data_IF_803756500917
#
_entry.id   IF_803756500917
#
_cell.length_a   1.000
_cell.length_b   1.000
_cell.length_c   1.000
_cell.angle_alpha   90.00
_cell.angle_beta   90.00
_cell.angle_gamma   90.00
#
_symmetry.space_group_name_H-M   'P 1'
#
loop_
_entity.id
_entity.type
_entity.pdbx_description
1 polymer ?
#
# COMPACT_ATOMS: atom_id res chain seq x y z
N UNK A 1 -23.95 -11.49 -67.03
CA UNK A 1 -23.20 -12.40 -65.74
C UNK A 1 -22.09 -11.38 -64.89
N UNK A 2 -22.60 -11.04 -63.87
CA UNK A 2 -21.66 -9.99 -63.60
C UNK A 2 -21.71 -10.55 -62.05
N UNK A 3 -20.50 -11.21 -62.13
CA UNK A 3 -19.94 -11.90 -60.61
C UNK A 3 -20.36 -10.51 -58.98
N UNK A 4 -21.62 -10.93 -58.23
CA UNK A 4 -21.44 -10.56 -57.09
C UNK A 4 -20.65 -11.07 -56.45
N UNK A 5 -19.85 -10.50 -55.54
CA UNK A 5 -18.76 -10.94 -55.03
C UNK A 5 -19.21 -10.86 -53.39
N UNK A 6 -19.44 -11.94 -52.51
CA UNK A 6 -19.83 -11.79 -51.05
C UNK A 6 -18.77 -11.14 -50.54
N UNK A 7 -19.10 -10.15 -49.55
CA UNK A 7 -18.70 -10.03 -48.67
C UNK A 7 -18.21 -10.81 -47.17
N UNK A 8 -16.62 -11.47 -47.27
CA UNK A 8 -16.71 -12.35 -46.06
C UNK A 8 -17.47 -11.22 -44.67
N UNK A 9 -18.01 -12.55 -43.91
CA UNK A 9 -18.60 -12.13 -42.61
C UNK A 9 -17.64 -11.37 -41.33
N UNK A 10 -17.72 -10.39 -41.47
CA UNK A 10 -17.18 -9.50 -40.21
C UNK A 10 -16.63 -10.34 -39.11
N UNK A 11 -15.58 -10.10 -38.66
CA UNK A 11 -15.17 -10.53 -38.07
C UNK A 11 -15.90 -10.83 -36.74
N UNK A 12 -15.79 -12.03 -35.90
CA UNK A 12 -16.71 -12.20 -34.43
C UNK A 12 -15.92 -11.63 -33.55
N UNK A 13 -16.61 -9.77 -33.37
CA UNK A 13 -15.64 -8.90 -32.23
C UNK A 13 -15.47 -9.77 -30.96
N UNK A 14 -13.99 -10.12 -30.90
CA UNK A 14 -13.65 -10.45 -29.99
C UNK A 14 -13.25 -9.65 -28.46
N UNK A 15 -15.07 -9.93 -27.98
CA UNK A 15 -15.20 -9.55 -27.00
C UNK A 15 -14.07 -10.01 -26.10
N UNK A 16 -12.72 -9.07 -25.95
CA UNK A 16 -11.59 -9.45 -24.80
C UNK A 16 -12.88 -9.08 -23.77
N UNK A 17 -12.88 -9.83 -23.22
CA UNK A 17 -14.51 -9.93 -21.61
C UNK A 17 -13.35 -9.48 -20.48
N UNK A 18 -13.37 -8.50 -20.44
CA UNK A 18 -12.71 -7.58 -19.54
C UNK A 18 -13.15 -8.71 -17.67
N UNK A 19 -12.73 -9.88 -17.61
CA UNK A 19 -12.99 -10.36 -16.61
C UNK A 19 -11.78 -10.26 -15.52
N UNK A 20 -12.39 -9.96 -14.39
CA UNK A 20 -11.67 -9.86 -12.80
C UNK A 20 -10.80 -10.59 -13.20
N UNK A 21 -8.88 -10.45 -12.88
CA UNK A 21 -8.15 -11.05 -12.67
C UNK A 21 -8.02 -10.82 -11.12
N UNK A 22 -7.81 -12.00 -10.25
CA UNK A 22 -7.63 -11.68 -8.60
C UNK A 22 -5.83 -11.45 -8.54
N UNK A 23 -5.59 -10.48 -8.13
CA UNK A 23 -4.65 -10.04 -7.49
C UNK A 23 -3.80 -10.91 -6.47
N UNK A 24 -4.71 -10.99 -5.27
CA UNK A 24 -4.49 -11.32 -3.74
C UNK A 24 -5.98 -11.19 -3.04
N UNK A 25 -5.71 -11.84 -2.03
CA UNK A 25 -7.14 -11.19 -1.25
C UNK A 25 -6.73 -11.87 0.32
N UNK A 26 -7.76 -10.87 0.85
CA UNK A 26 -7.26 -11.15 2.51
C UNK A 26 -8.56 -11.60 3.51
N UNK A 27 -8.53 -10.96 4.80
CA UNK A 27 -9.73 -11.82 5.25
C UNK A 27 -10.85 -10.72 5.08
N UNK A 28 -10.73 -9.51 4.67
CA UNK A 28 -12.01 -8.86 4.06
C UNK A 28 -12.15 -8.27 2.94
N UNK A 29 -11.26 -8.46 2.09
CA UNK A 29 -11.54 -7.88 0.61
C UNK A 29 -10.58 -9.10 -0.59
N UNK A 30 -11.36 -9.00 -1.37
CA UNK A 30 -10.32 -9.20 -2.77
C UNK A 30 -10.30 -8.71 -3.52
N UNK A 31 -8.56 -8.19 -3.88
CA UNK A 31 -8.17 -6.97 -4.79
C UNK A 31 -8.08 -8.03 -6.38
N UNK A 32 -8.60 -7.30 -7.17
CA UNK A 32 -8.53 -7.50 -9.00
C UNK A 32 -8.15 -6.88 -9.49
N UNK A 33 -7.40 -7.13 -10.29
CA UNK A 33 -7.58 -6.22 -12.12
C UNK A 33 -8.39 -6.45 -13.36
N UNK A 34 -8.83 -5.59 -13.96
CA UNK A 34 -9.29 -5.45 -14.99
C UNK A 34 -8.30 -5.26 -16.10
N UNK A 35 -8.02 -6.45 -17.43
CA UNK A 35 -7.43 -6.26 -18.61
C UNK A 35 -6.10 -5.90 -18.14
N UNK A 36 -5.65 -6.83 -17.00
CA UNK A 36 -3.68 -6.16 -16.71
C UNK A 36 -3.87 -4.30 -16.42
N UNK A 37 -4.90 -3.49 -16.72
CA UNK A 37 -4.79 -2.26 -16.47
C UNK A 37 -4.30 -1.60 -15.37
N UNK A 38 -4.20 -0.24 -15.14
CA UNK A 38 -3.62 0.66 -14.49
C UNK A 38 -4.68 1.03 -12.99
N UNK A 39 -5.37 -0.13 -13.16
CA UNK A 39 -6.52 0.36 -11.94
C UNK A 39 -6.80 -1.21 -11.23
N UNK A 40 -6.24 -1.11 -9.75
CA UNK A 40 -6.85 -2.01 -8.73
C UNK A 40 -8.28 -2.03 -8.13
N UNK A 41 -9.31 -3.24 -8.12
CA UNK A 41 -10.57 -3.07 -7.37
C UNK A 41 -10.31 -3.74 -6.03
N UNK A 42 -10.81 -3.02 -4.73
CA UNK A 42 -10.91 -3.70 -3.47
C UNK A 42 -12.55 -4.27 -3.59
N UNK A 43 -12.92 -5.45 -3.28
CA UNK A 43 -14.20 -6.11 -3.48
C UNK A 43 -14.27 -6.60 -2.09
N UNK A 44 -15.19 -6.18 -1.20
CA UNK A 44 -15.76 -6.53 0.07
C UNK A 44 -15.91 -8.33 -0.16
N UNK A 45 -16.06 -9.41 0.68
CA UNK A 45 -15.87 -10.40 0.89
C UNK A 45 -17.66 -10.77 1.74
N UNK A 46 -18.04 -9.71 2.05
CA UNK A 46 -19.55 -9.38 3.19
C UNK A 46 -19.61 -8.34 2.52
N UNK A 47 -21.43 -8.12 1.98
CA UNK A 47 -21.70 -7.01 1.50
C UNK A 47 -22.01 -6.35 2.93
N UNK A 48 -22.22 -7.20 4.38
CA UNK A 48 -22.42 -6.05 5.46
C UNK A 48 -20.96 -5.10 5.87
N UNK A 49 -19.94 -5.27 4.93
CA UNK A 49 -18.84 -4.37 5.62
C UNK A 49 -18.69 -3.21 4.27
N UNK A 50 -19.61 -2.81 3.71
CA UNK A 50 -20.09 -1.73 2.37
C UNK A 50 -18.91 -0.74 3.31
N UNK A 51 -19.81 -0.49 4.64
CA UNK A 51 -19.43 0.74 5.71
C UNK A 51 -17.89 1.49 5.69
N UNK A 52 -17.49 -0.07 6.22
CA UNK A 52 -15.86 -0.10 6.41
C UNK A 52 -14.78 0.12 4.98
N UNK A 53 -15.32 -0.65 3.85
CA UNK A 53 -15.07 -0.43 2.64
C UNK A 53 -14.95 1.09 2.15
N UNK A 54 -16.11 1.39 2.41
CA UNK A 54 -16.13 3.52 1.84
C UNK A 54 -15.46 4.26 3.63
N UNK A 55 -15.41 4.21 4.66
CA UNK A 55 -14.34 4.33 5.44
C UNK A 55 -12.67 4.30 5.15
N UNK A 56 -12.42 3.35 4.22
CA UNK A 56 -11.00 2.73 3.49
C UNK A 56 -11.04 3.84 2.65
N UNK A 57 -11.76 3.83 2.00
CA UNK A 57 -11.90 4.53 0.55
C UNK A 57 -11.42 5.96 0.90
N UNK A 58 -12.15 6.86 2.04
CA UNK A 58 -12.23 8.15 2.24
C UNK A 58 -10.74 8.35 3.21
N UNK A 59 -10.16 7.17 4.03
CA UNK A 59 -9.49 7.23 4.71
C UNK A 59 -8.13 7.23 3.55
N UNK A 60 -7.82 6.40 2.41
CA UNK A 60 -7.04 6.32 1.47
C UNK A 60 -7.20 7.99 0.82
N UNK A 61 -8.28 8.52 -0.05
CA UNK A 61 -8.07 9.10 -0.09
C UNK A 61 -7.36 10.86 0.59
N UNK A 62 -7.71 10.53 1.69
CA UNK A 62 -7.03 11.89 2.89
C UNK A 62 -5.85 11.82 3.32
N UNK A 63 -5.52 10.19 3.43
CA UNK A 63 -3.71 10.20 3.70
C UNK A 63 -3.43 10.22 1.82
N UNK A 64 -3.46 10.55 1.11
CA UNK A 64 -2.91 10.25 -0.24
C UNK A 64 -3.20 12.07 -0.33
N UNK A 65 -3.63 12.77 0.11
CA UNK A 65 -3.52 14.39 -0.23
C UNK A 65 -2.92 14.82 0.79
N UNK A 66 -2.45 14.29 2.25
CA UNK A 66 -1.90 14.95 2.83
C UNK A 66 -0.31 14.49 3.24
N UNK A 67 -0.39 13.48 2.55
CA UNK A 67 1.12 12.64 2.82
C UNK A 67 1.64 12.22 1.02
N UNK A 68 1.15 12.10 0.37
CA UNK A 68 1.82 11.97 -1.05
C UNK A 68 2.01 13.22 -1.76
N UNK A 69 3.45 13.50 -2.05
CA UNK A 69 3.90 14.88 -2.21
C UNK A 69 5.18 14.32 -3.26
N UNK A 70 5.76 15.22 -3.97
CA UNK A 70 6.61 15.60 -5.05
C UNK A 70 7.76 14.91 -4.36
N UNK A 71 8.26 14.78 -3.01
CA UNK A 71 8.91 14.56 -2.64
C UNK A 71 8.89 12.89 -1.81
N UNK A 72 7.96 12.45 -1.64
CA UNK A 72 7.77 10.78 -0.53
C UNK A 72 8.27 10.20 -1.04
N UNK A 73 9.01 9.57 -0.50
CA UNK A 73 10.02 8.47 -0.42
C UNK A 73 9.14 7.18 -0.80
N UNK A 74 7.82 7.10 0.27
CA UNK A 74 6.98 6.04 -0.68
C UNK A 74 5.84 6.51 -0.98
N UNK A 75 5.32 5.99 -1.97
CA UNK A 75 4.13 6.21 -3.33
C UNK A 75 2.56 5.86 -2.52
N UNK A 76 1.53 6.27 -2.48
CA UNK A 76 0.18 5.91 -1.95
C UNK A 76 -0.24 6.18 -3.40
N UNK A 77 -0.93 4.67 -3.26
CA UNK A 77 -2.32 4.11 -4.36
C UNK A 77 -3.71 5.68 -3.98
N UNK A 78 -4.15 6.15 -5.34
CA UNK A 78 -4.61 7.10 -5.41
C UNK A 78 -6.15 6.51 -5.22
N UNK A 79 -7.11 6.77 -4.27
CA UNK A 79 -8.45 6.25 -4.53
C UNK A 79 -9.26 7.09 -5.57
N UNK A 80 -9.87 5.93 -6.36
CA UNK A 80 -10.54 6.77 -7.97
C UNK A 80 -11.71 6.46 -7.78
N UNK A 81 -12.25 5.61 -7.32
CA UNK A 81 -13.95 5.65 -7.68
C UNK A 81 -14.27 4.48 -6.24
N UNK A 82 -15.79 4.37 -6.09
CA UNK A 82 -16.39 3.58 -4.96
C UNK A 82 -17.59 3.24 -5.64
N UNK A 83 -17.94 2.46 -5.76
CA UNK A 83 -19.04 1.95 -5.97
C UNK A 83 -19.86 0.77 -4.85
N UNK A 84 -20.67 0.65 -4.65
CA UNK A 84 -22.15 0.07 -3.70
C UNK A 84 -22.91 -0.11 -4.75
N UNK A 85 -23.13 -1.54 -4.96
CA UNK A 85 -24.25 -2.05 -6.54
C UNK A 85 -25.59 -1.54 -5.64
N UNK A 86 -25.78 -1.97 -4.57
CA UNK A 86 -26.75 -2.23 -3.16
C UNK A 86 -27.51 -1.09 -2.90
N UNK A 87 -26.68 0.34 -3.32
CA UNK A 87 -27.67 1.51 -3.19
C UNK A 87 -27.75 2.41 -4.67
N UNK A 88 -29.10 3.20 -4.76
CA UNK A 88 -28.71 4.10 -6.25
C UNK A 88 -27.80 4.42 -6.20
N UNK A 89 -27.10 5.54 -7.31
CA UNK A 89 -26.17 6.59 -7.31
C UNK A 89 -25.86 7.73 -6.91
N UNK A 90 -27.66 7.99 -7.01
CA UNK A 90 -28.45 9.34 -6.64
C UNK A 90 -28.40 9.46 -4.83
N UNK A 91 -28.02 8.11 -4.41
CA UNK A 91 -28.08 8.20 -2.84
C UNK A 91 -26.64 7.72 -2.44
N UNK A 92 -25.86 8.00 -3.09
CA UNK A 92 -24.09 8.13 -2.55
C UNK A 92 -23.88 6.18 -3.26
N UNK A 93 -24.79 5.72 -4.02
CA UNK A 93 -23.99 4.48 -4.54
C UNK A 93 -22.80 4.17 -5.68
N UNK A 94 -22.67 5.45 -5.90
CA UNK A 94 -21.37 5.55 -6.69
C UNK A 94 -20.66 7.06 -6.47
N UNK A 95 -19.86 7.06 -5.85
CA UNK A 95 -18.84 8.27 -5.42
C UNK A 95 -17.11 8.20 -6.30
N UNK A 96 -17.38 9.38 -7.18
CA UNK A 96 -15.71 9.59 -7.95
C UNK A 96 -14.82 10.79 -7.03
N UNK A 97 -13.49 10.80 -6.78
CA UNK A 97 -13.04 11.88 -6.29
C UNK A 97 -12.27 12.83 -7.54
N UNK A 98 -13.22 13.17 -8.26
CA UNK A 98 -12.85 13.19 -9.90
C UNK A 98 -12.31 14.66 -10.16
N UNK A 99 -12.16 15.26 -8.81
CA UNK A 99 -11.39 16.77 -8.72
C UNK A 99 -10.82 17.09 -7.50
N UNK A 100 -8.93 17.74 -7.17
CA UNK A 100 -8.61 18.22 -6.36
C UNK A 100 -9.83 19.17 -5.64
N UNK A 101 -10.65 19.65 -6.46
CA UNK A 101 -11.46 20.98 -5.88
C UNK A 101 -12.83 19.82 -5.05
N UNK A 102 -12.87 18.92 -5.15
CA UNK A 102 -13.84 17.80 -4.68
C UNK A 102 -13.83 17.49 -3.12
N UNK A 103 -12.15 17.21 -2.77
CA UNK A 103 -11.81 16.92 -1.72
C UNK A 103 -11.36 18.13 -0.36
N UNK A 104 -12.23 17.83 0.25
CA UNK A 104 -12.10 18.60 1.64
C UNK A 104 -10.74 19.02 2.35
N UNK A 105 -9.52 18.06 1.50
CA UNK A 105 -7.98 17.75 2.15
C UNK A 105 -7.38 18.78 1.20
N UNK A 106 -7.91 19.36 -0.05
CA UNK A 106 -6.89 19.93 -0.94
C UNK A 106 -6.78 21.49 -0.45
N UNK A 107 -5.88 21.78 0.24
CA UNK A 107 -5.41 23.52 0.05
C UNK A 107 -4.12 23.63 -0.59
N UNK A 108 -3.38 23.07 -1.20
CA UNK A 108 -2.24 22.81 -2.19
C UNK A 108 -2.38 22.32 -3.36
N UNK A 109 -2.32 23.38 -4.15
CA UNK A 109 -2.66 22.70 -5.88
C UNK A 109 -1.74 21.28 -6.19
N UNK A 110 -2.25 20.65 -6.51
CA UNK A 110 -1.51 19.09 -7.12
C UNK A 110 -0.52 19.76 -8.58
N UNK A 111 0.04 19.06 -9.11
CA UNK A 111 0.96 19.08 -10.31
C UNK A 111 -0.36 18.98 -11.01
N UNK A 112 0.39 19.80 -12.82
CA UNK A 112 -0.94 19.45 -13.70
C UNK A 112 -1.06 17.50 -14.18
N UNK A 113 -2.37 17.24 -14.57
CA UNK A 113 -2.66 15.83 -14.03
C UNK A 113 -3.04 15.07 -15.46
N UNK A 114 -2.71 15.00 -15.94
CA UNK A 114 -2.35 14.24 -17.26
C UNK A 114 -1.44 12.71 -16.74
N UNK A 115 -2.41 11.92 -16.35
CA UNK A 115 -3.51 10.83 -16.63
C UNK A 115 -3.97 10.13 -15.28
N UNK A 116 -5.28 10.75 -14.93
CA UNK A 116 -6.03 9.95 -13.68
C UNK A 116 -6.77 8.67 -14.71
N UNK A 117 -6.80 7.50 -14.44
CA UNK A 117 -7.95 6.39 -15.25
C UNK A 117 -9.02 6.90 -14.90
N UNK A 118 -10.08 7.01 -15.46
CA UNK A 118 -11.15 7.50 -15.59
C UNK A 118 -11.99 6.15 -15.10
N UNK A 119 -12.38 6.15 -13.67
CA UNK A 119 -13.05 5.06 -13.26
C UNK A 119 -14.86 4.95 -13.87
N UNK A 120 -15.09 4.39 -14.36
CA UNK A 120 -16.87 4.42 -14.35
C UNK A 120 -17.32 3.94 -13.61
N UNK A 121 -19.09 3.88 -13.76
CA UNK A 121 -19.77 2.93 -12.83
C UNK A 121 -19.83 1.66 -13.36
N UNK A 122 -20.17 1.73 -15.40
CA UNK A 122 -20.19 1.00 -16.23
C UNK A 122 -18.46 -0.34 -16.12
N UNK A 123 -17.26 0.08 -15.79
CA UNK A 123 -16.73 -0.53 -15.66
C UNK A 123 -16.71 -1.38 -14.52
N UNK A 124 -17.37 -0.54 -13.19
CA UNK A 124 -17.43 -1.29 -11.55
C UNK A 124 -18.03 -2.42 -11.90
N UNK A 125 -19.40 -2.50 -12.84
CA UNK A 125 -20.50 -3.09 -12.32
C UNK A 125 -20.34 -4.33 -12.76
N UNK A 126 -19.10 -4.78 -12.77
CA UNK A 126 -18.44 -6.44 -13.39
C UNK A 126 -18.39 -6.90 -11.93
N UNK A 127 -18.44 -6.07 -10.81
CA UNK A 127 -18.69 -6.51 -9.36
C UNK A 127 -19.92 -6.22 -9.04
N UNK A 128 -20.56 -7.07 -8.52
CA UNK A 128 -22.20 -7.44 -7.89
C UNK A 128 -22.07 -7.11 -6.29
N UNK A 129 -20.89 -6.92 -5.46
CA UNK A 129 -20.60 -6.34 -4.60
C UNK A 129 -19.89 -5.08 -4.06
N UNK A 130 -19.82 -4.55 -2.77
CA UNK A 130 -19.19 -3.41 -2.78
C UNK A 130 -17.79 -2.81 -2.88
N UNK A 131 -16.97 -2.29 -3.80
CA UNK A 131 -15.86 -2.27 -4.40
C UNK A 131 -15.47 -1.03 -4.50
N UNK A 132 -14.12 -0.36 -3.89
CA UNK A 132 -13.78 0.63 -4.56
C UNK A 132 -12.60 0.55 -5.51
N UNK A 133 -12.15 1.40 -6.34
CA UNK A 133 -10.96 1.22 -7.52
C UNK A 133 -10.10 2.44 -6.92
N UNK A 134 -8.64 1.78 -7.00
CA UNK A 134 -7.78 2.82 -6.87
C UNK A 134 -6.41 2.11 -7.90
N UNK A 135 -5.69 3.38 -8.01
CA UNK A 135 -4.35 2.76 -8.69
C UNK A 135 -3.39 1.80 -8.23
N UNK A 136 -3.36 0.62 -9.38
CA UNK A 136 -2.49 -0.41 -8.99
C UNK A 136 -1.35 -0.16 -8.79
N UNK A 137 -0.63 -1.12 -7.48
CA UNK A 137 0.74 -1.62 -7.49
C UNK A 137 1.22 -2.50 -8.29
N UNK A 138 2.16 -2.57 -9.15
CA UNK A 138 2.39 -3.47 -10.26
C UNK A 138 3.15 -4.61 -9.88
N UNK A 139 3.23 -5.86 -10.37
CA UNK A 139 3.96 -6.41 -9.75
C UNK A 139 5.52 -6.59 -10.37
N UNK A 140 6.41 -6.86 -9.77
CA UNK A 140 8.11 -6.48 -9.90
C UNK A 140 8.67 -7.02 -10.93
N UNK A 141 9.49 -6.56 -11.55
CA UNK A 141 9.89 -6.99 -12.88
C UNK A 141 10.45 -8.18 -13.15
N UNK A 142 9.85 -9.08 -14.15
CA UNK A 142 10.22 -10.38 -14.14
C UNK A 142 11.14 -11.08 -13.68
N UNK A 143 12.29 -10.17 -13.97
CA UNK A 143 13.51 -10.48 -13.99
C UNK A 143 14.46 -10.19 -12.50
N UNK A 144 13.43 -9.36 -11.64
CA UNK A 144 13.33 -9.55 -10.52
C UNK A 144 13.02 -10.68 -9.19
N UNK A 145 11.60 -11.06 -9.67
CA UNK A 145 10.92 -12.27 -9.53
C UNK A 145 11.75 -13.28 -9.42
N UNK A 146 12.38 -13.60 -10.63
CA UNK A 146 12.56 -14.70 -10.79
C UNK A 146 14.40 -14.76 -9.81
N UNK A 147 15.11 -13.93 -10.18
CA UNK A 147 16.18 -13.60 -8.75
C UNK A 147 15.52 -13.83 -7.73
N UNK A 148 14.70 -13.21 -6.90
CA UNK A 148 14.11 -13.92 -5.44
C UNK A 148 13.91 -15.30 -5.71
N UNK A 149 12.76 -15.55 -6.40
CA UNK A 149 12.72 -17.06 -6.32
C UNK A 149 13.32 -18.06 -6.08
N UNK A 150 14.82 -17.84 -6.96
CA UNK A 150 15.75 -18.88 -7.14
C UNK A 150 16.55 -18.54 -5.98
N UNK A 151 16.66 -17.06 -5.44
CA UNK A 151 17.57 -16.74 -4.19
C UNK A 151 16.80 -17.67 -3.17
N UNK A 152 15.56 -17.31 -2.65
CA UNK A 152 14.48 -17.33 -1.78
C UNK A 152 13.65 -18.53 -1.30
N UNK A 153 13.35 -19.39 -2.89
CA UNK A 153 11.78 -20.26 -2.93
C UNK A 153 12.86 -21.50 -2.85
N UNK A 154 12.13 -22.78 -2.21
CA UNK A 154 12.95 -24.12 -3.13
C UNK A 154 12.06 -23.98 -4.65
N UNK A 155 13.05 -24.60 -5.37
CA UNK A 155 12.98 -25.22 -6.50
C UNK A 155 10.88 -25.52 -6.97
N UNK A 156 10.48 -25.90 -5.84
CA UNK A 156 8.79 -26.93 -6.62
C UNK A 156 8.42 -25.38 -6.81
N UNK A 157 8.56 -23.87 -5.83
CA UNK A 157 7.96 -22.93 -6.57
C UNK A 157 8.15 -22.12 -8.42
N UNK A 158 7.11 -22.18 -8.35
CA UNK A 158 7.11 -21.81 -10.26
C UNK A 158 7.30 -20.17 -10.66
N UNK A 159 6.92 -19.55 -9.53
CA UNK A 159 6.49 -18.44 -10.04
C UNK A 159 7.35 -17.62 -8.79
N UNK A 160 8.23 -16.70 -9.10
CA UNK A 160 8.43 -15.85 -8.15
C UNK A 160 7.41 -14.26 -7.76
N UNK A 161 8.00 -13.96 -6.09
CA UNK A 161 6.98 -13.36 -5.76
C UNK A 161 6.19 -11.88 -6.45
N UNK A 162 5.06 -11.62 -6.31
CA UNK A 162 4.59 -10.29 -7.37
C UNK A 162 5.14 -9.13 -6.45
N UNK A 163 5.23 -9.22 -4.99
CA UNK A 163 5.54 -7.57 -4.30
C UNK A 163 6.45 -8.55 -2.86
N UNK A 164 6.60 -7.48 -2.52
CA UNK A 164 7.72 -7.68 -1.41
C UNK A 164 7.56 -7.09 0.07
N UNK A 165 7.21 -7.14 1.05
CA UNK A 165 6.74 -6.47 2.29
C UNK A 165 8.16 -6.48 2.44
N UNK A 166 8.25 -5.40 3.37
CA UNK A 166 9.66 -4.70 4.09
C UNK A 166 9.52 -4.58 5.40
N UNK A 167 10.15 -6.14 6.02
CA UNK A 167 10.01 -6.49 7.47
C UNK A 167 11.18 -5.99 8.21
N UNK A 168 11.40 -4.46 8.05
CA UNK A 168 12.66 -4.11 8.97
C UNK A 168 12.72 -4.27 10.14
N UNK A 169 11.53 -4.52 10.89
CA UNK A 169 11.46 -4.78 12.45
C UNK A 169 11.74 -6.40 13.13
N UNK A 170 12.30 -7.10 11.77
CA UNK A 170 12.16 -8.82 12.14
C UNK A 170 13.06 -9.50 11.00
N UNK A 171 14.08 -9.97 12.01
CA UNK A 171 15.34 -11.11 11.75
C UNK A 171 14.39 -12.21 11.23
N UNK A 172 14.38 -12.42 9.96
CA UNK A 172 13.71 -13.82 9.76
C UNK A 172 15.14 -15.11 9.90
N UNK A 173 14.68 -16.08 10.37
CA UNK A 173 15.16 -16.89 9.85
C UNK A 173 15.98 -17.88 8.60
N UNK A 174 17.28 -17.82 8.55
CA UNK A 174 17.83 -18.74 6.84
C UNK A 174 16.78 -19.74 6.72
N UNK A 175 16.20 -20.55 7.46
CA UNK A 175 15.97 -21.51 7.59
C UNK A 175 14.62 -21.45 6.12
N UNK A 176 14.58 -22.44 4.81
CA UNK A 176 13.94 -22.54 4.26
C UNK A 176 12.04 -22.62 4.60
N UNK A 177 11.49 -21.58 4.90
CA UNK A 177 10.07 -21.75 5.40
C UNK A 177 9.22 -22.77 5.04
N UNK A 178 8.53 -23.92 5.79
CA UNK A 178 7.64 -25.25 5.60
C UNK A 178 6.60 -24.65 5.21
N UNK A 179 6.33 -23.65 5.11
CA UNK A 179 4.91 -23.07 3.86
C UNK A 179 5.89 -21.73 3.48
N UNK A 180 5.93 -22.05 1.91
CA UNK A 180 5.70 -20.88 1.20
C UNK A 180 4.67 -20.14 0.64
N UNK A 181 4.28 -19.02 0.88
CA UNK A 181 4.00 -17.84 0.26
C UNK A 181 3.93 -17.33 -0.73
N UNK A 182 4.43 -17.01 -1.86
CA UNK A 182 5.12 -16.15 -2.85
C UNK A 182 4.07 -15.04 -3.00
N UNK A 183 2.79 -15.13 -2.69
CA UNK A 183 2.21 -13.57 -2.70
C UNK A 183 2.71 -12.85 -1.33
N UNK A 184 2.78 -13.23 -0.64
CA UNK A 184 3.45 -12.10 0.76
C UNK A 184 4.97 -12.23 1.18
N UNK A 185 5.79 -12.17 0.08
CA UNK A 185 7.12 -12.54 0.78
C UNK A 185 7.64 -11.50 1.30
N UNK A 186 8.32 -11.73 2.71
CA UNK A 186 8.65 -10.96 3.60
C UNK A 186 10.08 -10.74 3.20
N UNK A 187 10.68 -8.98 2.89
CA UNK A 187 11.77 -8.66 2.88
C UNK A 187 12.24 -8.09 4.07
N UNK A 188 13.33 -8.62 4.54
CA UNK A 188 13.79 -8.61 5.97
C UNK A 188 15.26 -7.85 5.69
N UNK A 189 16.08 -6.84 6.23
CA UNK A 189 17.11 -5.99 6.36
C UNK A 189 18.56 -7.28 5.14
N UNK A 190 18.48 -8.52 5.88
CA UNK A 190 19.11 -9.31 5.12
C UNK A 190 19.14 -9.67 3.84
N UNK A 191 17.60 -10.12 3.41
CA UNK A 191 16.93 -10.18 2.16
C UNK A 191 16.98 -8.93 1.06
N UNK A 192 16.96 -7.65 1.56
CA UNK A 192 17.36 -6.55 1.30
C UNK A 192 18.54 -6.56 0.62
N UNK A 193 19.77 -6.17 1.37
CA UNK A 193 20.46 -6.42 1.22
C UNK A 193 21.05 -7.73 -0.09
N UNK A 194 20.54 -8.41 0.05
CA UNK A 194 20.75 -9.61 -1.29
C UNK A 194 20.36 -9.04 -2.95
N UNK A 195 18.70 -8.60 -2.16
CA UNK A 195 18.59 -7.87 -3.46
C UNK A 195 19.18 -6.61 -4.27
N UNK A 196 20.03 -5.86 -3.54
CA UNK A 196 20.77 -4.96 -3.11
C UNK A 196 21.75 -4.93 -4.33
N UNK A 197 22.06 -6.41 -4.28
CA UNK A 197 23.52 -6.88 -5.19
C UNK A 197 22.71 -7.17 -6.39
N UNK A 198 22.04 -7.70 -7.43
CA UNK A 198 20.91 -7.61 -8.10
C UNK A 198 20.75 -6.33 -8.62
N UNK A 199 19.68 -5.59 -7.98
CA UNK A 199 19.23 -3.84 -8.05
C UNK A 199 20.51 -3.03 -7.41
N UNK A 200 21.52 -2.55 -7.85
CA UNK A 200 22.04 -1.89 -7.02
C UNK A 200 21.74 -0.14 -6.99
N UNK A 201 20.66 -0.01 -7.83
CA UNK A 201 20.16 1.80 -7.81
C UNK A 201 19.37 1.51 -6.73
N UNK A 202 18.49 0.07 -5.45
CA UNK A 202 17.70 0.53 -4.64
C UNK A 202 18.63 1.01 -3.88
N UNK A 203 18.43 1.68 -2.81
CA UNK A 203 18.88 2.61 -1.87
C UNK A 203 18.90 1.97 -0.59
N UNK A 204 20.11 2.18 0.09
CA UNK A 204 20.23 1.84 1.22
C UNK A 204 19.53 1.76 2.31
N UNK A 205 19.27 0.65 3.25
CA UNK A 205 18.45 0.26 3.63
C UNK A 205 18.16 1.26 5.27
N UNK A 206 18.68 1.95 5.45
CA UNK A 206 18.77 3.41 6.42
C UNK A 206 17.90 4.36 5.46
N UNK A 207 18.22 4.85 4.32
CA UNK A 207 17.12 5.30 3.84
C UNK A 207 16.00 4.92 3.19
N UNK A 208 15.59 3.85 2.98
CA UNK A 208 14.62 2.78 3.10
C UNK A 208 13.64 3.34 4.75
N UNK A 209 14.57 3.25 5.82
CA UNK A 209 13.61 3.35 7.10
C UNK A 209 13.84 4.61 7.42
N UNK A 210 14.32 5.34 6.99
CA UNK A 210 13.88 7.18 7.10
C UNK A 210 12.59 7.27 6.36
N UNK A 211 12.63 6.90 5.24
CA UNK A 211 11.46 7.22 4.11
C UNK A 211 10.32 6.66 4.98
N UNK A 212 10.30 5.21 5.44
CA UNK A 212 8.91 4.65 6.40
C UNK A 212 9.07 5.44 7.61
N UNK A 213 9.44 6.23 8.33
CA UNK A 213 10.28 7.05 9.16
C UNK A 213 9.23 8.46 8.85
N UNK A 214 9.77 8.94 7.48
CA UNK A 214 8.91 10.46 7.27
C UNK A 214 7.20 10.05 7.20
N UNK A 215 7.15 8.90 6.26
CA UNK A 215 5.53 8.38 5.62
C UNK A 215 4.60 8.45 7.24
N UNK A 216 5.06 7.77 8.56
CA UNK A 216 4.29 7.43 9.48
C UNK A 216 4.67 8.72 10.06
N UNK A 217 5.40 9.43 10.07
CA UNK A 217 5.41 11.10 10.45
C UNK A 217 4.26 12.03 9.96
N UNK A 218 3.90 11.39 8.34
CA UNK A 218 3.01 12.59 8.18
C UNK A 218 1.47 11.65 8.19
N UNK A 219 1.55 10.68 8.59
CA UNK A 219 0.23 9.82 8.62
C UNK A 219 -0.52 10.68 10.26
N UNK A 220 0.53 10.42 11.03
CA UNK A 220 0.56 10.61 12.37
C UNK A 220 -0.01 12.52 12.07
N UNK A 221 0.98 13.69 12.10
CA UNK A 221 0.90 14.75 12.10
C UNK A 221 0.43 15.62 11.17
N UNK A 222 0.31 14.95 9.94
CA UNK A 222 -0.74 15.57 8.42
C UNK A 222 -2.17 15.10 8.45
N UNK A 223 -1.98 13.79 8.24
CA UNK A 223 -3.51 13.17 8.02
C UNK A 223 -4.17 12.85 9.40
N UNK A 224 -3.52 13.34 10.45
CA UNK A 224 -4.19 12.60 11.40
C UNK A 224 -4.80 11.15 11.55
N UNK A 225 -4.26 10.18 11.16
CA UNK A 225 -4.42 8.51 11.01
C UNK A 225 -3.08 8.28 11.70
N UNK A 226 -3.71 6.98 12.52
CA UNK A 226 -2.85 6.20 13.48
C UNK A 226 -1.96 4.98 12.88
N UNK A 227 -1.96 5.26 11.40
CA UNK A 227 -1.83 4.26 10.38
C UNK A 227 -1.54 2.39 11.04
N UNK A 228 -2.89 1.78 11.18
CA UNK A 228 -2.77 0.89 11.79
C UNK A 228 -3.30 -0.33 10.91
N UNK A 229 -2.46 -1.33 10.55
CA UNK A 229 -2.48 -2.19 9.69
C UNK A 229 -1.82 -2.16 8.03
N UNK A 230 -0.96 -0.59 7.86
CA UNK A 230 -1.05 -0.36 6.73
C UNK A 230 0.83 -1.18 6.60
N UNK A 231 0.53 -1.37 5.17
CA UNK A 231 1.78 -2.19 4.79
C UNK A 231 2.91 -1.66 3.96
N UNK A 232 4.14 -1.38 4.04
CA UNK A 232 5.23 -1.13 3.54
C UNK A 232 5.88 -1.97 1.89
N UNK A 233 5.43 -1.99 1.44
CA UNK A 233 6.17 -2.99 0.12
C UNK A 233 6.62 -2.00 -0.88
N UNK A 234 7.66 -3.29 -1.51
CA UNK A 234 8.14 -2.64 -2.94
C UNK A 234 7.32 -3.56 -3.96
N UNK A 235 7.04 -3.05 -4.66
CA UNK A 235 6.02 -3.49 -6.07
C UNK A 235 6.91 -2.59 -7.30
N UNK A 236 5.76 -3.00 -8.29
CA UNK A 236 6.78 -2.85 -9.94
C UNK A 236 6.28 -1.35 -9.91
N UNK A 237 6.33 -0.51 -10.97
CA UNK A 237 5.93 1.01 -11.26
C UNK A 237 4.86 1.22 -12.50
N UNK A 238 4.99 -0.65 -13.23
CA UNK A 238 4.22 -0.60 -14.58
C UNK A 238 4.64 -0.21 -15.82
N UNK A 239 6.36 0.21 -15.52
CA UNK A 239 6.95 1.03 -16.71
C UNK A 239 8.42 0.24 -16.67
N UNK A 240 8.55 -1.19 -15.67
CA UNK A 240 9.60 -1.91 -16.29
C UNK A 240 10.45 -1.76 -14.64
N UNK A 241 9.98 -0.31 -13.80
CA UNK A 241 10.72 0.04 -12.47
C UNK A 241 9.83 -0.80 -11.72
N UNK A 242 10.37 -0.02 -10.56
CA UNK A 242 10.17 -0.58 -9.36
C UNK A 242 9.86 0.57 -8.54
N UNK A 243 8.54 0.85 -7.22
CA UNK A 243 8.57 1.75 -6.44
C UNK A 243 8.25 1.17 -5.19
N UNK A 244 8.61 1.96 -4.19
CA UNK A 244 8.47 1.51 -2.56
C UNK A 244 6.67 2.41 -2.48
N UNK A 245 5.94 1.49 -1.60
CA UNK A 245 4.46 1.77 -1.56
C UNK A 245 4.01 1.67 -0.24
N UNK A 246 3.09 2.45 0.35
CA UNK A 246 2.19 1.89 1.23
C UNK A 246 0.67 1.34 0.69
N UNK A 247 0.34 0.61 1.10
CA UNK A 247 -0.99 -0.61 1.19
C UNK A 247 -1.74 -0.64 2.20
N UNK A 248 -2.63 -0.98 2.01
CA UNK A 248 -3.57 -1.93 3.20
C UNK A 248 -4.04 -0.63 4.47
N UNK A 249 -5.08 0.22 4.06
CA UNK A 249 -5.53 0.63 4.67
C UNK A 249 -7.27 1.04 5.71
N UNK A 250 -7.67 -0.91 5.65
CA UNK A 250 -9.01 -1.04 5.96
C UNK A 250 -8.96 -0.73 7.73
N UNK A 251 -7.99 -0.80 8.49
CA UNK A 251 -8.21 -0.65 10.03
C UNK A 251 -7.58 0.57 10.90
N UNK A 252 -7.00 1.12 9.67
CA UNK A 252 -6.76 2.59 9.74
C UNK A 252 -7.91 3.66 10.51
N UNK A 253 -7.18 4.07 11.82
CA UNK A 253 -8.19 5.05 12.60
C UNK A 253 -7.86 6.57 12.71
N UNK A 254 -8.54 7.41 12.88
CA UNK A 254 -8.43 9.09 13.05
C UNK A 254 -7.67 8.52 14.45
N UNK A 255 -6.93 9.96 14.47
CA UNK A 255 -6.43 10.10 15.91
C UNK A 255 -6.14 11.37 16.28
N UNK A 256 -6.31 11.90 17.17
CA UNK A 256 -6.47 13.63 17.61
C UNK A 256 -5.48 14.27 17.34
N UNK A 257 -4.09 14.26 17.36
CA UNK A 257 -3.00 15.35 17.28
C UNK A 257 -2.89 15.81 18.30
N UNK A 258 -3.43 14.98 19.89
CA UNK A 258 -2.75 15.45 21.09
C UNK A 258 -1.63 14.80 21.86
N UNK A 259 -0.98 15.52 22.26
CA UNK A 259 0.38 14.86 22.91
C UNK A 259 -0.16 13.70 24.23
N UNK A 260 -1.34 13.75 24.82
CA UNK A 260 -2.18 13.28 25.85
C UNK A 260 -2.83 12.02 24.90
N UNK A 261 -3.13 11.65 23.96
CA UNK A 261 -3.45 10.86 23.22
C UNK A 261 -2.11 10.04 22.59
N UNK A 262 -1.06 10.14 22.79
CA UNK A 262 0.18 9.61 21.83
C UNK A 262 0.20 8.12 22.48
N UNK A 263 -0.72 7.79 23.60
CA UNK A 263 -0.28 5.82 23.72
C UNK A 263 -1.41 5.53 22.53
N UNK A 264 -2.11 6.06 22.05
CA UNK A 264 -2.80 5.38 21.06
C UNK A 264 -2.32 5.20 19.90
N UNK A 265 -1.26 5.47 19.96
CA UNK A 265 -0.49 5.30 18.22
C UNK A 265 0.56 3.68 18.76
N UNK A 266 0.74 3.84 20.16
CA UNK A 266 1.94 3.34 20.80
C UNK A 266 1.40 1.90 19.98
N UNK A 267 0.18 0.98 20.12
CA UNK A 267 0.02 -0.27 20.18
C UNK A 267 -0.34 -0.37 18.48
N UNK A 268 -0.96 0.30 17.89
CA UNK A 268 -0.99 0.18 16.13
C UNK A 268 0.75 0.42 16.04
N UNK A 269 1.60 0.67 16.41
CA UNK A 269 2.80 0.43 15.72
C UNK A 269 3.01 -0.54 15.89
N UNK A 270 2.61 -1.57 17.00
CA UNK A 270 3.91 -2.77 17.28
C UNK A 270 2.48 -4.23 17.06
N UNK A 271 1.61 -3.84 16.38
CA UNK A 271 0.77 -4.88 16.38
C UNK A 271 0.64 -5.01 14.73
N UNK A 272 0.74 -4.02 14.22
CA UNK A 272 1.33 -3.81 12.86
C UNK A 272 2.39 -4.93 12.44
N UNK A 273 1.94 -5.98 11.02
CA UNK A 273 3.25 -6.58 10.71
C UNK A 273 4.75 -6.03 11.15
N UNK A 274 5.78 -6.48 11.27
CA UNK A 274 7.11 -6.14 11.87
C UNK A 274 7.77 -5.57 10.77
N UNK A 275 7.34 -4.27 10.05
CA UNK A 275 7.25 -3.22 8.74
C UNK A 275 8.29 -2.48 9.81
N UNK A 276 8.32 -1.48 10.42
CA UNK A 276 9.21 -0.53 11.38
C UNK A 276 10.71 -0.79 12.26
N UNK A 277 11.61 -0.83 11.44
CA UNK A 277 13.08 -1.39 12.50
C UNK A 277 12.81 -0.64 13.83
N UNK A 278 13.25 -2.02 14.82
CA UNK A 278 13.05 -1.90 16.44
C UNK A 278 13.40 -0.73 17.16
N UNK A 279 12.60 0.25 17.68
CA UNK A 279 12.61 0.63 18.67
C UNK A 279 13.60 0.80 19.54
N UNK A 280 15.32 0.97 19.55
CA UNK A 280 16.09 0.91 19.64
C UNK A 280 17.31 1.85 19.31
N UNK A 281 17.19 2.25 20.57
CA UNK A 281 18.04 3.87 19.95
C UNK A 281 20.05 3.82 19.56
N UNK A 282 20.25 2.71 19.60
CA UNK A 282 21.79 2.24 19.05
C UNK A 282 21.33 1.31 18.16
N UNK A 283 20.78 1.18 17.51
CA UNK A 283 20.12 0.41 15.72
C UNK A 283 20.44 1.69 14.91
N UNK A 284 21.13 1.55 14.22
CA UNK A 284 21.79 2.55 12.60
C UNK A 284 20.47 2.56 12.06
N UNK A 285 19.35 1.47 12.15
CA UNK A 285 18.42 1.40 10.85
C UNK A 285 17.18 1.99 12.07
N UNK A 286 16.93 2.31 13.20
CA UNK A 286 15.93 3.20 13.73
C UNK A 286 16.48 4.29 14.08
N UNK A 287 17.28 4.42 13.88
CA UNK A 287 18.10 6.19 13.93
C UNK A 287 17.65 6.69 12.43
N UNK A 288 17.63 6.18 11.31
CA UNK A 288 17.43 6.51 10.44
C UNK A 288 15.37 7.02 10.39
N UNK A 289 15.19 5.88 10.86
CA UNK A 289 12.96 5.72 11.07
C UNK A 289 13.38 7.57 11.88
N UNK A 290 13.84 7.28 13.01
CA UNK A 290 13.65 8.45 13.54
C UNK A 290 13.95 9.60 13.25
N UNK A 291 14.96 9.86 12.76
CA UNK A 291 15.09 11.14 11.86
C UNK A 291 13.97 11.79 11.11
N UNK A 292 13.76 10.36 9.99
CA UNK A 292 12.39 10.92 9.01
C UNK A 292 11.39 11.04 9.79
N UNK A 293 10.97 10.66 10.83
CA UNK A 293 9.54 10.49 11.37
C UNK A 293 9.58 11.76 12.20
N UNK A 294 10.63 12.34 12.79
CA UNK A 294 10.32 13.69 13.47
C UNK A 294 10.89 14.96 12.56
N UNK A 295 11.87 14.85 11.29
CA UNK A 295 11.61 16.11 10.01
C UNK A 295 10.03 16.54 9.94
N UNK A 296 9.10 15.38 9.92
CA UNK A 296 7.70 15.86 9.72
C UNK A 296 7.29 16.66 10.69
N UNK A 297 7.88 16.91 12.64
CA UNK A 297 6.76 18.22 12.86
C UNK A 297 7.92 19.16 13.11
N UNK A 298 7.34 20.63 12.90
CA UNK A 298 7.32 21.44 13.01
C UNK A 298 7.66 21.72 14.41
N UNK A 299 8.50 22.94 15.03
CA UNK A 299 8.94 23.58 15.88
C UNK A 299 8.10 23.19 17.62
N UNK A 300 6.75 23.32 16.63
CA UNK A 300 5.17 23.81 17.56
C UNK A 300 4.59 22.06 17.78
N UNK A 301 4.86 21.22 17.24
CA UNK A 301 4.65 19.68 17.45
C UNK A 301 5.47 18.84 17.14
N UNK A 302 6.61 19.44 17.50
CA UNK A 302 7.88 18.42 18.08
C UNK A 302 7.99 17.44 19.17
N UNK A 303 7.63 18.24 20.08
CA UNK A 303 6.85 17.50 21.45
C UNK A 303 6.16 16.66 21.42
N UNK A 304 5.26 16.40 20.24
CA UNK A 304 4.34 15.45 19.82
C UNK A 304 4.60 13.90 19.03
N UNK A 305 5.37 14.23 18.61
CA UNK A 305 6.38 13.30 18.02
C UNK A 305 7.58 12.35 18.49
N UNK A 306 7.98 13.67 19.55
CA UNK A 306 9.24 12.79 20.73
C UNK A 306 8.31 12.37 21.58
N UNK A 307 7.30 12.66 21.96
CA UNK A 307 6.70 11.78 22.74
C UNK A 307 6.00 10.43 22.66
N UNK A 308 6.00 10.05 21.39
CA UNK A 308 5.60 8.92 20.51
C UNK A 308 6.59 8.23 20.52
N UNK A 309 8.10 8.30 20.20
CA UNK A 309 9.35 8.09 19.95
C UNK A 309 9.74 7.47 21.22
N UNK A 310 9.58 8.36 22.25
CA UNK A 310 10.13 7.87 23.29
C UNK A 310 8.97 6.91 24.40
N UNK A 311 7.69 6.75 24.00
CA UNK A 311 7.03 5.67 24.27
C UNK A 311 6.99 4.66 23.19
N UNK A 312 6.71 4.41 22.25
CA UNK A 312 7.82 3.01 21.45
C UNK A 312 9.06 2.63 21.77
N UNK A 313 10.02 3.54 22.39
CA UNK A 313 11.54 2.82 22.89
C UNK A 313 11.07 2.27 24.25
N UNK A 314 10.17 2.93 25.17
CA UNK A 314 10.11 2.35 26.33
C UNK A 314 9.57 0.88 26.16
N UNK A 315 8.25 0.88 25.38
CA UNK A 315 7.51 -0.34 24.96
C UNK A 315 8.52 -1.29 24.52
N UNK A 316 9.23 -1.01 23.52
CA UNK A 316 10.38 -1.84 22.88
C UNK A 316 10.81 -2.44 23.61
N UNK A 317 11.84 -1.32 24.91
CA UNK A 317 12.33 -2.29 25.80
C UNK A 317 11.77 -3.00 26.58
N UNK A 318 10.66 -2.76 27.06
CA UNK A 318 9.96 -3.61 28.29
C UNK A 318 9.71 -5.03 27.27
N UNK A 319 9.58 -5.39 25.59
CA UNK A 319 9.19 -6.50 25.00
C UNK A 319 10.44 -7.23 25.09
N UNK A 320 11.80 -6.20 24.79
CA UNK A 320 13.28 -7.30 25.01
C UNK A 320 13.37 -7.58 25.83
N UNK A 321 12.88 -7.26 27.49
CA UNK A 321 12.79 -7.68 28.40
C UNK A 321 12.18 -8.96 28.68
N UNK A 322 10.98 -9.21 28.24
CA UNK A 322 10.16 -9.94 28.08
C UNK A 322 10.51 -11.29 27.04
N UNK A 323 11.56 -10.92 26.47
CA UNK A 323 11.95 -11.90 25.73
C UNK A 323 13.23 -12.95 26.07
N UNK A 324 13.72 -11.94 27.32
CA UNK A 324 14.76 -12.89 27.76
C UNK A 324 14.35 -14.13 29.07
N UNK A 325 13.04 -14.47 29.08
CA UNK A 325 12.55 -14.96 30.25
C UNK A 325 12.16 -16.37 29.69
#
# INVERSE_FOLDING_TARGET
>A
MTLLAKSPPLAREESEVAAPVRLGAGSFATVYAISGGPVAYKRVHNIDEASTLQDEYEMLDKIYWCCNTDYSFFGIPRALAYNNPLVEPDDGGFITTDTAASSPFCKLKPRRRSDRPTVTRKLMSVFDAPTYAMDRVHALPWDVRVFLKDKFFPPAVQVGPALCRLYFGKTLSNDTPKFVNSSNFPLDVHRYGVLRTYMPELPPAEEVAEGMGEMLGWMHNRAGADARDVEFVLGGDGAGGYTFFVIDFNQVRKWSKCVEDVVDLVQPFFVNDPYYPRPRPNDPLYQAFRSGYLEQYGTHTRSIGIAFLDAIEREQASRDQRSWW
#
